data_IF_028580615311
#
_entry.id   IF_028580615311
#
_cell.length_a   1.000
_cell.length_b   1.000
_cell.length_c   1.000
_cell.angle_alpha   90.00
_cell.angle_beta   90.00
_cell.angle_gamma   90.00
#
_symmetry.space_group_name_H-M   'P 1'
#
loop_
_entity.id
_entity.type
_entity.pdbx_description
1 polymer ?
#
# COMPACT_ATOMS: atom_id res chain seq x y z
N UNK A 1 -3.77 -10.60 10.89
CA UNK A 1 -3.85 -9.43 11.38
C UNK A 1 -4.60 -8.43 10.72
N UNK A 2 -5.27 -8.53 9.66
CA UNK A 2 -6.65 -7.29 9.49
C UNK A 2 -7.63 -8.06 8.64
N UNK A 3 -7.79 -9.24 8.55
CA UNK A 3 -8.86 -9.74 8.19
C UNK A 3 -10.43 -9.74 8.53
N UNK A 4 -10.63 -9.57 10.08
CA UNK A 4 -11.56 -9.00 11.09
C UNK A 4 -12.36 -7.55 10.44
N UNK A 5 -11.21 -6.56 9.85
CA UNK A 5 -11.41 -5.86 9.10
C UNK A 5 -12.03 -5.59 7.92
N UNK A 6 -11.39 -6.56 7.06
CA UNK A 6 -12.22 -6.48 5.65
C UNK A 6 -13.41 -7.66 5.60
N UNK A 7 -13.83 -7.87 6.69
CA UNK A 7 -15.06 -9.02 7.12
C UNK A 7 -16.16 -8.23 7.40
N UNK A 8 -15.72 -7.08 7.86
CA UNK A 8 -16.81 -5.66 8.45
C UNK A 8 -17.73 -5.48 7.15
N UNK A 9 -19.09 -5.63 7.59
CA UNK A 9 -20.27 -4.52 6.80
C UNK A 9 -19.48 -3.22 5.65
N UNK A 10 -20.46 -2.94 4.77
CA UNK A 10 -19.89 -1.88 3.89
C UNK A 10 -20.53 -0.60 4.43
N UNK A 11 -21.44 -0.56 5.23
CA UNK A 11 -22.01 0.46 6.35
C UNK A 11 -20.94 0.59 7.05
N UNK A 12 -20.41 -0.42 8.12
CA UNK A 12 -19.33 -0.28 9.02
C UNK A 12 -17.96 0.10 8.51
N UNK A 13 -17.68 -0.10 7.03
CA UNK A 13 -16.47 -0.04 6.54
C UNK A 13 -17.00 2.04 5.96
N UNK A 14 -17.69 2.20 5.87
CA UNK A 14 -18.50 3.51 5.32
C UNK A 14 -18.53 4.57 6.57
N UNK A 15 -18.70 4.23 7.84
CA UNK A 15 -18.48 4.75 8.69
C UNK A 15 -17.23 5.40 9.03
N UNK A 16 -16.19 4.83 8.62
CA UNK A 16 -14.50 4.88 8.72
C UNK A 16 -13.59 5.57 7.22
N UNK A 17 -14.22 5.46 6.77
CA UNK A 17 -13.93 5.76 5.12
C UNK A 17 -14.77 7.15 4.30
N UNK A 18 -14.09 7.94 4.32
CA UNK A 18 -14.78 9.08 3.06
C UNK A 18 -14.54 8.93 2.26
N UNK A 19 -15.17 9.08 0.90
CA UNK A 19 -15.15 9.09 -0.65
C UNK A 19 -14.35 9.60 -1.38
N UNK A 20 -13.99 10.92 -0.48
CA UNK A 20 -12.45 11.91 -1.23
C UNK A 20 -11.26 11.10 -1.44
N UNK A 21 -10.70 11.34 -2.66
CA UNK A 21 -9.53 10.90 -2.77
C UNK A 21 -8.69 11.40 -1.46
N UNK A 22 -8.81 12.23 -1.19
CA UNK A 22 -7.79 12.99 -0.08
C UNK A 22 -8.54 12.50 1.58
N UNK A 23 -9.33 11.98 1.50
CA UNK A 23 -9.92 11.40 2.35
C UNK A 23 -9.10 10.78 3.95
N UNK A 24 -8.76 11.28 5.16
CA UNK A 24 -7.96 10.63 5.78
C UNK A 24 -7.97 9.23 6.00
N UNK A 25 -9.11 8.43 5.75
CA UNK A 25 -9.41 7.41 5.57
C UNK A 25 -9.97 6.54 4.16
N UNK A 26 -9.73 5.88 3.49
CA UNK A 26 -9.85 5.36 2.21
C UNK A 26 -10.06 3.72 2.15
N UNK A 27 -11.92 3.43 1.47
CA UNK A 27 -11.75 2.05 1.53
C UNK A 27 -12.17 1.83 0.46
N UNK A 28 -12.19 0.50 -0.56
CA UNK A 28 -12.06 0.03 -1.86
C UNK A 28 -11.48 -0.37 -2.48
N UNK A 29 -12.01 -1.10 -3.74
CA UNK A 29 -11.31 -2.37 -4.70
C UNK A 29 -10.73 -2.17 -5.75
N UNK A 30 -10.30 -1.01 -6.23
CA UNK A 30 -9.72 -0.10 -7.26
C UNK A 30 -9.44 1.35 -6.99
N UNK A 31 -8.47 1.69 -7.81
CA UNK A 31 -7.57 3.09 -7.54
C UNK A 31 -8.46 4.29 -7.99
N UNK A 32 -8.76 3.52 -9.63
CA UNK A 32 -9.97 4.39 -10.57
C UNK A 32 -10.40 2.99 -11.67
N UNK A 33 -11.68 2.94 -11.20
CA UNK A 33 -12.20 2.01 -12.39
C UNK A 33 -12.72 2.69 -14.01
N UNK A 34 -12.64 4.02 -13.69
CA UNK A 34 -12.72 4.80 -15.18
C UNK A 34 -11.50 4.52 -15.92
N UNK A 35 -10.09 4.26 -15.55
CA UNK A 35 -8.91 3.95 -16.09
C UNK A 35 -8.17 2.84 -16.56
N UNK A 36 -8.43 1.91 -15.37
CA UNK A 36 -7.82 0.89 -14.67
C UNK A 36 -8.44 0.04 -16.35
N UNK A 37 -8.00 -0.51 -17.45
CA UNK A 37 -8.33 -1.70 -18.18
C UNK A 37 -8.02 -3.13 -17.65
N UNK A 38 -7.74 -3.36 -16.17
CA UNK A 38 -6.73 -4.38 -15.97
C UNK A 38 -8.02 -4.95 -14.50
N UNK A 39 -8.62 -6.09 -14.38
CA UNK A 39 -9.31 -6.05 -13.28
C UNK A 39 -8.52 -6.14 -12.32
N UNK A 40 -8.38 -4.77 -11.34
CA UNK A 40 -7.77 -4.97 -10.02
C UNK A 40 -8.30 -6.08 -8.74
N UNK A 41 -7.83 -6.99 -8.37
CA UNK A 41 -8.08 -7.58 -7.54
C UNK A 41 -8.06 -8.14 -5.98
N UNK A 42 -7.88 -6.37 -5.22
CA UNK A 42 -7.69 -6.10 -4.16
C UNK A 42 -8.77 -5.48 -3.42
N UNK A 43 -9.20 -5.73 -2.03
CA UNK A 43 -9.85 -4.83 -1.02
C UNK A 43 -8.71 -4.03 -0.33
N UNK A 44 -8.76 -2.68 -0.18
CA UNK A 44 -8.06 -1.85 0.45
C UNK A 44 -8.29 -1.07 1.74
N UNK A 45 -7.47 -0.73 3.20
CA UNK A 45 -8.26 0.00 4.10
C UNK A 45 -6.57 1.31 3.80
N UNK A 46 -6.86 2.57 3.28
CA UNK A 46 -5.36 3.45 3.99
C UNK A 46 -5.78 4.97 4.81
N UNK A 47 -5.28 4.67 5.35
CA UNK A 47 -4.70 5.80 6.50
C UNK A 47 -4.02 6.40 6.73
N UNK A 48 -4.21 8.01 5.96
CA UNK A 48 -3.19 9.27 5.92
C UNK A 48 -2.90 9.77 7.27
N UNK A 49 -1.81 9.90 8.13
CA UNK A 49 -1.30 10.83 9.24
C UNK A 49 -0.33 12.15 8.52
N UNK A 50 -0.56 13.14 9.46
CA UNK A 50 0.40 13.91 9.18
C UNK A 50 2.00 13.21 10.28
N UNK A 51 3.23 12.88 9.42
CA UNK A 51 4.65 12.59 9.81
C UNK A 51 5.18 13.20 10.42
N UNK A 52 5.59 12.66 11.85
CA UNK A 52 7.22 13.05 12.67
C UNK A 52 8.05 11.91 12.20
N UNK A 53 8.99 12.66 11.73
CA UNK A 53 10.09 12.15 11.04
C UNK A 53 11.42 12.74 12.24
N UNK A 54 12.31 11.90 12.20
CA UNK A 54 13.44 12.17 13.43
C UNK A 54 14.88 11.15 12.34
N UNK A 55 15.60 12.24 12.03
CA UNK A 55 16.77 11.48 11.82
C UNK A 55 17.82 11.46 12.52
N UNK A 56 18.16 10.82 12.82
CA UNK A 56 19.38 10.92 14.13
C UNK A 56 20.53 11.46 13.29
N UNK A 57 21.50 12.55 13.72
CA UNK A 57 22.21 13.53 13.56
C UNK A 57 22.04 14.48 12.46
N UNK A 58 20.85 14.51 12.48
CA UNK A 58 20.25 15.38 11.10
C UNK A 58 19.06 16.50 12.12
N UNK A 59 19.43 17.46 12.24
CA UNK A 59 18.35 18.77 12.61
C UNK A 59 16.60 17.95 12.23
N UNK A 60 16.01 18.31 13.48
CA UNK A 60 14.67 17.73 13.37
C UNK A 60 13.63 17.74 12.53
N UNK A 61 14.06 19.23 11.80
CA UNK A 61 13.14 19.45 10.39
C UNK A 61 14.20 18.78 9.20
N UNK A 62 14.64 18.39 9.24
CA UNK A 62 15.60 17.83 8.18
C UNK A 62 14.68 17.08 7.06
N UNK A 63 14.20 15.83 7.19
CA UNK A 63 13.34 15.33 6.31
C UNK A 63 12.26 16.42 6.20
N UNK A 64 11.35 16.98 6.92
CA UNK A 64 9.85 17.42 6.58
C UNK A 64 10.57 18.36 5.45
N UNK A 65 11.62 19.57 5.69
CA UNK A 65 12.23 20.43 4.48
C UNK A 65 12.65 19.86 3.36
N UNK A 66 13.20 18.65 3.49
CA UNK A 66 13.66 17.67 1.81
C UNK A 66 12.45 17.23 1.50
N UNK A 67 11.63 17.44 2.16
CA UNK A 67 9.96 16.52 1.07
C UNK A 67 8.77 17.66 1.07
N UNK A 68 8.64 17.56 -0.40
CA UNK A 68 7.63 18.68 -0.45
C UNK A 68 6.21 18.47 -0.27
N UNK A 69 5.65 16.99 0.64
CA UNK A 69 4.09 16.72 0.97
C UNK A 69 4.67 15.59 1.92
N UNK A 70 5.19 15.18 3.31
CA UNK A 70 5.01 14.56 4.13
C UNK A 70 3.93 13.92 4.98
N UNK A 71 3.89 12.68 4.09
CA UNK A 71 2.04 11.77 4.85
C UNK A 71 3.29 10.21 5.47
N UNK A 72 2.34 10.24 6.30
CA UNK A 72 2.34 8.77 6.76
C UNK A 72 1.02 8.02 5.89
N UNK A 73 1.59 6.91 5.66
CA UNK A 73 0.55 6.31 5.13
C UNK A 73 0.79 4.85 5.66
N UNK A 74 -0.50 4.56 6.25
CA UNK A 74 -0.72 3.10 6.35
C UNK A 74 -1.86 2.49 5.90
N UNK A 75 -1.41 1.14 5.22
CA UNK A 75 -2.11 0.82 3.93
C UNK A 75 -2.27 -0.66 4.27
N UNK A 76 -3.37 -1.28 4.16
CA UNK A 76 -3.81 -2.48 4.36
C UNK A 76 -4.20 -3.34 3.87
N UNK A 77 -3.87 -4.29 2.88
CA UNK A 77 -4.82 -4.92 1.37
C UNK A 77 -5.04 -6.42 1.74
N UNK A 78 -6.05 -6.48 1.04
CA UNK A 78 -6.81 -8.01 1.49
C UNK A 78 -6.86 -8.78 -0.01
N UNK A 79 -6.17 -9.94 -0.58
CA UNK A 79 -6.03 -10.00 -1.72
C UNK A 79 -7.41 -11.60 -1.92
N UNK A 80 -8.05 -11.70 -1.90
CA UNK A 80 -9.28 -12.79 -1.55
C UNK A 80 -8.88 -13.46 -2.86
N UNK A 81 -9.28 -15.20 -2.76
CA UNK A 81 -9.38 -16.07 -4.17
C UNK A 81 -9.65 -15.33 -5.07
N UNK A 82 -8.82 -15.42 -6.37
CA UNK A 82 -9.28 -14.86 -7.68
C UNK A 82 -9.49 -15.94 -8.38
N UNK A 83 -11.03 -16.25 -9.17
CA UNK A 83 -11.12 -16.97 -9.94
C UNK A 83 -10.65 -16.73 -11.37
N UNK A 84 -10.19 -15.59 -11.88
CA UNK A 84 -9.23 -15.55 -12.76
C UNK A 84 -7.98 -14.88 -12.69
N UNK A 85 -7.04 -15.69 -12.12
CA UNK A 85 -5.95 -14.85 -11.96
C UNK A 85 -4.70 -14.89 -12.84
N UNK A 86 -4.79 -15.40 -14.20
CA UNK A 86 -4.38 -15.20 -14.96
C UNK A 86 -4.73 -13.45 -16.06
N UNK A 87 -6.16 -13.09 -15.49
CA UNK A 87 -6.49 -11.77 -16.10
C UNK A 87 -6.90 -10.93 -14.90
N UNK A 88 -6.21 -11.06 -13.69
CA UNK A 88 -6.56 -9.89 -12.96
C UNK A 88 -4.99 -9.42 -12.27
N UNK A 89 -5.24 -8.76 -11.35
CA UNK A 89 -4.39 -7.99 -10.61
C UNK A 89 -4.18 -7.57 -9.28
N UNK A 90 -3.54 -7.90 -8.32
CA UNK A 90 -3.53 -7.28 -7.07
C UNK A 90 -2.99 -6.00 -6.86
N UNK A 91 -2.10 -5.29 -7.14
CA UNK A 91 -1.39 -3.81 -7.54
C UNK A 91 -0.70 -4.10 -8.97
N UNK A 92 -1.19 -3.29 -10.02
CA UNK A 92 -0.07 -3.14 -10.86
C UNK A 92 1.02 -2.77 -10.24
N UNK A 93 2.38 -2.87 -12.24
CA UNK A 93 3.82 -2.89 -11.58
C UNK A 93 4.10 -1.14 -11.59
N UNK A 94 4.59 -0.72 -10.60
CA UNK A 94 4.70 0.38 -10.01
C UNK A 94 5.97 0.96 -9.29
N UNK A 95 6.76 2.34 -9.28
CA UNK A 95 7.56 2.55 -8.04
C UNK A 95 6.68 3.26 -6.71
N UNK A 96 7.32 2.74 -5.81
CA UNK A 96 6.76 3.57 -4.39
C UNK A 96 6.61 4.80 -4.61
N UNK A 97 5.58 6.06 -4.17
CA UNK A 97 6.03 7.59 -4.14
C UNK A 97 6.39 7.57 -2.89
N UNK A 98 7.24 8.51 -2.24
CA UNK A 98 8.08 8.98 -1.00
C UNK A 98 9.21 8.32 -0.40
N UNK A 99 9.46 8.05 0.65
CA UNK A 99 11.12 8.06 1.19
C UNK A 99 11.12 6.43 0.88
N UNK A 100 10.34 5.53 2.38
CA UNK A 100 10.25 4.38 2.38
C UNK A 100 8.99 3.83 2.62
N UNK A 101 8.36 2.84 2.14
CA UNK A 101 7.49 1.38 2.29
C UNK A 101 8.40 0.89 3.63
N UNK A 102 7.70 0.24 4.17
CA UNK A 102 7.73 -1.12 5.22
C UNK A 102 6.59 -1.93 5.10
N UNK A 103 7.01 -2.61 4.31
CA UNK A 103 5.74 -3.77 4.02
C UNK A 103 5.91 -5.39 4.65
N UNK A 104 4.43 -5.64 5.74
CA UNK A 104 4.75 -6.62 6.21
C UNK A 104 3.69 -7.70 5.11
N UNK A 105 3.89 -9.08 4.59
CA UNK A 105 3.17 -10.00 4.34
C UNK A 105 3.07 -11.28 5.11
N UNK A 106 1.59 -11.82 4.98
CA UNK A 106 1.46 -12.84 5.35
C UNK A 106 2.25 -14.57 4.61
N UNK A 107 1.99 -15.61 5.21
CA UNK A 107 3.08 -16.92 4.36
C UNK A 107 2.41 -17.03 3.09
N UNK A 108 1.63 -16.63 2.38
CA UNK A 108 1.36 -17.06 1.11
C UNK A 108 1.70 -16.24 0.03
N UNK A 109 2.65 -15.04 0.46
CA UNK A 109 3.67 -14.62 -0.72
C UNK A 109 2.75 -13.87 -1.55
N UNK A 110 2.88 -13.54 -2.51
CA UNK A 110 2.31 -12.89 -4.13
C UNK A 110 3.04 -11.52 -4.50
N UNK A 111 4.00 -11.17 -3.52
CA UNK A 111 4.97 -9.72 -3.41
C UNK A 111 5.86 -10.40 -4.85
N UNK A 112 5.89 -9.28 -5.91
CA UNK A 112 6.91 -9.47 -7.30
C UNK A 112 7.70 -8.44 -7.55
N UNK A 113 8.76 -8.67 -7.59
CA UNK A 113 10.34 -7.29 -7.84
C UNK A 113 11.08 -7.40 -9.33
N UNK A 114 10.71 -6.64 -9.88
CA UNK A 114 11.62 -6.08 -11.27
C UNK A 114 12.89 -6.01 -10.89
N UNK A 115 13.81 -6.98 -11.60
CA UNK A 115 15.25 -6.79 -11.22
C UNK A 115 15.51 -7.09 -12.70
N UNK A 116 16.75 -6.58 -12.75
CA UNK A 116 17.25 -6.27 -14.29
C UNK A 116 15.94 -6.55 -15.71
N UNK A 117 15.03 -6.45 -15.76
CA UNK A 117 14.06 -6.33 -16.52
C UNK A 117 12.91 -8.01 -16.67
N UNK A 118 13.34 -8.59 -15.65
CA UNK A 118 12.63 -9.76 -15.16
C UNK A 118 12.44 -9.99 -13.63
N UNK A 119 11.18 -10.16 -13.76
CA UNK A 119 10.03 -10.51 -12.24
C UNK A 119 10.74 -11.32 -11.51
N UNK A 120 10.84 -11.42 -10.18
CA UNK A 120 11.08 -12.39 -9.16
C UNK A 120 10.48 -12.20 -8.33
N UNK A 121 10.33 -13.61 -7.62
CA UNK A 121 9.28 -13.47 -6.54
C UNK A 121 10.42 -13.68 -5.47
N UNK A 122 9.25 -12.60 -4.61
CA UNK A 122 9.58 -12.54 -3.32
C UNK A 122 9.02 -13.44 -2.50
N UNK A 123 10.33 -13.83 -1.84
CA UNK A 123 10.36 -15.20 -0.74
C UNK A 123 10.04 -14.35 0.79
N UNK A 124 8.92 -14.67 1.25
CA UNK A 124 8.20 -14.07 2.37
C UNK A 124 9.29 -14.67 3.50
N UNK A 125 9.60 -13.84 4.58
CA UNK A 125 10.06 -14.43 5.33
C UNK A 125 9.40 -14.48 6.88
N UNK A 126 9.39 -15.34 7.57
CA UNK A 126 8.46 -15.62 8.77
C UNK A 126 8.92 -14.05 10.10
N UNK A 127 8.21 -13.30 10.25
CA UNK A 127 8.51 -12.04 11.63
C UNK A 127 9.75 -11.60 10.68
N UNK A 128 9.68 -10.79 9.31
CA UNK A 128 10.26 -9.85 8.81
C UNK A 128 9.30 -8.96 8.14
N UNK A 129 10.40 -7.59 8.18
CA UNK A 129 9.85 -7.02 6.91
C UNK A 129 10.83 -6.88 6.05
N UNK A 130 10.04 -6.34 4.46
CA UNK A 130 10.53 -5.93 3.22
C UNK A 130 10.38 -4.29 3.33
N UNK A 131 11.81 -3.82 2.92
CA UNK A 131 12.04 -2.53 2.98
C UNK A 131 12.42 -2.12 1.68
N UNK A 132 11.45 -1.09 1.12
CA UNK A 132 11.98 -0.84 0.17
C UNK A 132 11.99 0.94 -0.01
N UNK A 133 12.86 1.34 -0.98
CA UNK A 133 12.94 2.76 -1.31
C UNK A 133 12.31 3.32 -2.38
N UNK A 134 11.40 4.37 -2.12
CA UNK A 134 10.70 4.77 -2.75
C UNK A 134 11.22 6.19 -3.78
N UNK A 135 10.30 6.79 -4.77
CA UNK A 135 10.56 8.00 -5.47
C UNK A 135 10.25 9.00 -4.83
N UNK A 136 11.07 10.04 -5.09
CA UNK A 136 11.04 11.43 -3.86
C UNK A 136 10.44 13.02 -5.01
N UNK A 137 10.98 12.64 -6.19
CA UNK A 137 10.67 13.51 -7.23
C UNK A 137 9.40 14.09 -7.58
#
# INVERSE_FOLDING_TARGET
MCEDLFNLTEEEKEFQGTRNVLGLIKCGTSFNIAIDKVLLWRDFVKVIAHPQFRALGLGSNYIAKAMKRPAKILAANYYPACPQPDRAIGIPPHTDHGLVTLLIQNDMGGLQLQHKGKWVNWNAMPNAFVFNLGDTT
#
